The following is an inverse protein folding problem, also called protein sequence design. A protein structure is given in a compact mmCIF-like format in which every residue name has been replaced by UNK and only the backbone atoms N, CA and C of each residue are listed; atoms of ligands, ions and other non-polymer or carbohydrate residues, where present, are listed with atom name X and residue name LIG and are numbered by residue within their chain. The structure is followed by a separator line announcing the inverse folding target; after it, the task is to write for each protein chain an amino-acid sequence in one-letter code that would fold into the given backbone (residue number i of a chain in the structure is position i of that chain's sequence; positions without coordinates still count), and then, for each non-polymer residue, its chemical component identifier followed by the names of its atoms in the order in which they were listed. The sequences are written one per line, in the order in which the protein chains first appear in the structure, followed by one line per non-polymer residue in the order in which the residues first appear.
data_IF_678589689315
#
_entry.id   IF_678589689315
#
_cell.length_a   1.000
_cell.length_b   1.000
_cell.length_c   1.000
_cell.angle_alpha   90.00
_cell.angle_beta   90.00
_cell.angle_gamma   90.00
#
_symmetry.space_group_name_H-M   'P 1'
#
loop_
_entity.id
_entity.type
_entity.pdbx_description
1 polymer ?
#
# COMPACT_ATOMS: atom_id res chain seq x y z
N UNK A 1 -46.74 -2.81 39.15
CA UNK A 1 -46.56 -3.65 37.90
C UNK A 1 -45.58 -2.99 37.03
N UNK A 2 -44.06 -3.44 36.74
CA UNK A 2 -42.97 -2.93 36.25
C UNK A 2 -43.37 -2.03 34.70
N UNK A 3 -42.70 -0.93 34.58
CA UNK A 3 -42.43 -0.57 33.30
C UNK A 3 -41.38 -0.82 32.87
N UNK A 4 -41.06 -1.27 31.55
CA UNK A 4 -39.70 -1.88 30.56
C UNK A 4 -39.11 -0.66 29.89
N UNK A 5 -38.45 -0.59 30.81
CA UNK A 5 -37.17 0.63 30.03
C UNK A 5 -36.37 -0.50 29.04
N UNK A 6 -36.62 0.18 27.25
CA UNK A 6 -36.06 -0.07 26.15
C UNK A 6 -35.63 0.56 25.12
N UNK A 7 -35.60 2.20 25.73
CA UNK A 7 -35.15 2.66 25.04
C UNK A 7 -33.70 3.66 24.78
N UNK A 8 -32.89 2.88 25.86
CA UNK A 8 -30.88 2.85 26.47
C UNK A 8 -29.94 2.88 25.02
N UNK A 9 -30.65 1.13 24.44
CA UNK A 9 -29.86 0.64 24.33
C UNK A 9 -29.27 1.05 22.45
N UNK A 10 -30.31 1.77 21.98
CA UNK A 10 -29.89 2.39 20.36
C UNK A 10 -29.11 3.44 20.04
N UNK A 11 -29.22 4.42 21.42
CA UNK A 11 -28.39 5.18 21.48
C UNK A 11 -27.02 5.39 21.50
N UNK A 12 -26.31 4.25 22.08
CA UNK A 12 -25.05 4.16 22.62
C UNK A 12 -24.58 3.20 21.34
N UNK A 13 -25.08 2.82 20.77
CA UNK A 13 -24.60 2.33 19.80
C UNK A 13 -24.24 3.25 18.33
N UNK A 14 -24.90 4.21 18.08
CA UNK A 14 -25.36 5.56 17.41
C UNK A 14 -23.70 6.69 17.66
N UNK A 15 -23.49 6.43 18.88
CA UNK A 15 -22.96 7.35 19.47
C UNK A 15 -21.34 6.74 19.31
N UNK A 16 -21.00 5.81 19.46
CA UNK A 16 -19.73 5.25 19.43
C UNK A 16 -19.58 5.16 18.30
N UNK A 17 -20.27 4.55 16.96
CA UNK A 17 -19.93 4.83 15.82
C UNK A 17 -19.49 6.34 15.32
N UNK A 18 -20.50 7.01 15.26
CA UNK A 18 -19.81 8.66 14.78
C UNK A 18 -18.59 9.07 16.13
N UNK A 19 -18.12 8.57 16.94
CA UNK A 19 -17.20 8.76 17.42
C UNK A 19 -15.70 8.54 16.60
N UNK A 20 -15.95 6.83 16.46
CA UNK A 20 -14.73 6.58 15.30
C UNK A 20 -14.44 6.33 14.05
N UNK A 21 -15.64 7.64 13.63
CA UNK A 21 -15.21 8.00 12.55
C UNK A 21 -14.50 9.63 12.34
N UNK A 22 -14.79 10.39 13.35
CA UNK A 22 -14.16 11.44 13.73
C UNK A 22 -12.45 10.45 13.70
N UNK A 23 -12.17 9.55 14.68
CA UNK A 23 -10.95 9.00 14.81
C UNK A 23 -10.30 9.11 13.62
N UNK A 24 -10.77 8.14 12.80
CA UNK A 24 -9.75 8.10 11.06
C UNK A 24 -9.81 9.61 10.35
N UNK A 25 -10.63 10.52 10.39
CA UNK A 25 -10.64 11.49 9.70
C UNK A 25 -8.97 11.91 10.26
N UNK A 26 -9.18 12.43 11.58
CA UNK A 26 -8.27 13.30 12.12
C UNK A 26 -7.26 12.57 11.98
N UNK A 27 -6.71 10.77 12.32
CA UNK A 27 -5.48 10.26 11.21
C UNK A 27 -5.21 10.47 10.57
N UNK A 28 -5.96 10.53 9.13
CA UNK A 28 -6.02 10.84 8.05
C UNK A 28 -4.90 12.82 7.93
N UNK A 29 -5.45 13.03 8.52
CA UNK A 29 -5.09 15.03 8.95
C UNK A 29 -3.68 14.46 9.31
N UNK A 30 -3.65 13.69 10.77
CA UNK A 30 -2.25 13.95 10.94
C UNK A 30 -0.99 13.07 10.02
N UNK A 31 -1.32 11.93 9.10
CA UNK A 31 -0.82 11.43 8.39
C UNK A 31 -0.26 12.32 7.28
N UNK A 32 -1.10 13.36 6.68
CA UNK A 32 -1.19 14.22 5.70
C UNK A 32 -0.05 15.50 6.60
N UNK A 33 -0.05 15.43 7.74
CA UNK A 33 0.83 16.76 8.17
C UNK A 33 2.56 16.16 8.70
N UNK A 34 2.42 14.63 8.44
CA UNK A 34 3.45 13.78 9.16
C UNK A 34 3.95 13.42 10.14
N UNK A 35 2.51 13.95 11.14
CA UNK A 35 2.61 13.60 12.25
C UNK A 35 2.39 11.89 12.85
N UNK A 36 3.05 11.44 12.15
CA UNK A 36 2.95 9.52 11.99
C UNK A 36 2.20 9.04 13.99
N UNK A 37 3.29 9.31 14.21
CA UNK A 37 3.09 8.45 15.64
C UNK A 37 2.02 9.09 16.76
N UNK A 38 1.16 10.39 16.04
CA UNK A 38 0.01 10.55 16.97
C UNK A 38 -0.67 10.10 15.60
N UNK A 39 -0.94 10.23 14.44
CA UNK A 39 -1.67 9.24 13.40
C UNK A 39 -2.06 7.87 13.84
N UNK A 40 -0.77 6.97 13.62
CA UNK A 40 -0.88 5.91 14.20
C UNK A 40 -1.43 5.73 15.91
N UNK A 41 -1.65 6.22 16.89
CA UNK A 41 -2.35 6.40 18.30
C UNK A 41 -4.16 6.27 17.57
N UNK A 42 -4.45 7.35 17.08
CA UNK A 42 -5.79 7.50 16.06
C UNK A 42 -6.12 6.12 15.69
N UNK A 43 -5.30 5.82 14.93
CA UNK A 43 -5.65 4.43 13.92
C UNK A 43 -5.89 3.24 14.63
N UNK A 44 -4.39 3.24 16.12
CA UNK A 44 -5.05 2.30 16.91
C UNK A 44 -6.71 2.32 17.43
N UNK A 45 -6.90 3.39 18.19
CA UNK A 45 -8.21 3.15 18.57
C UNK A 45 -9.29 2.88 17.61
N UNK A 46 -9.21 3.73 16.64
CA UNK A 46 -10.08 3.09 15.39
C UNK A 46 -9.75 1.75 15.13
N UNK A 47 -9.08 0.65 15.23
CA UNK A 47 -8.91 -1.12 14.79
C UNK A 47 -9.15 -1.51 16.23
N UNK A 48 -8.97 -1.10 17.50
CA UNK A 48 -9.90 -1.21 18.66
C UNK A 48 -11.17 -1.35 18.44
N UNK A 49 -11.58 -0.25 18.24
CA UNK A 49 -13.18 -0.61 18.22
C UNK A 49 -13.64 -1.35 16.79
N UNK A 50 -13.03 -1.32 15.71
CA UNK A 50 -13.36 -2.44 14.37
C UNK A 50 -11.91 -2.78 13.76
N UNK A 51 -11.94 -4.08 14.24
CA UNK A 51 -10.58 -4.71 13.58
C UNK A 51 -10.43 -4.85 12.03
N UNK A 52 -11.61 -4.69 12.04
CA UNK A 52 -11.90 -5.16 10.51
C UNK A 52 -11.74 -3.86 9.07
N UNK A 53 -11.72 -2.62 9.93
CA UNK A 53 -11.63 -1.67 8.64
C UNK A 53 -10.46 -1.16 8.00
N UNK A 54 -10.71 -1.44 6.71
CA UNK A 54 -9.94 -1.83 5.66
C UNK A 54 -9.09 -0.33 5.68
N UNK A 55 -10.11 0.63 6.18
CA UNK A 55 -9.18 1.99 5.83
C UNK A 55 -8.03 2.17 6.59
N UNK A 56 -8.81 2.32 8.01
CA UNK A 56 -7.72 2.30 9.40
C UNK A 56 -6.49 1.13 9.10
N UNK A 57 -6.69 -0.48 8.46
CA UNK A 57 -5.74 -0.68 8.37
C UNK A 57 -4.86 -0.09 7.19
N UNK A 58 -5.82 0.19 6.19
CA UNK A 58 -4.26 0.83 4.47
C UNK A 58 -3.56 2.18 5.08
N UNK A 59 -4.22 3.09 6.42
CA UNK A 59 -3.53 4.69 6.69
C UNK A 59 -2.81 3.69 7.41
N UNK A 60 -2.89 2.43 8.37
CA UNK A 60 -1.91 1.67 9.39
C UNK A 60 -0.29 1.75 8.60
N UNK A 61 -0.98 1.10 7.10
CA UNK A 61 0.36 0.46 6.04
C UNK A 61 0.58 1.38 5.88
N UNK A 62 0.46 2.23 5.35
CA UNK A 62 1.15 3.43 4.50
C UNK A 62 1.75 4.47 5.73
N UNK A 63 1.59 4.84 6.82
CA UNK A 63 2.24 4.84 7.87
C UNK A 63 3.46 4.36 8.20
N UNK A 64 3.60 2.72 8.47
CA UNK A 64 4.76 2.26 8.83
C UNK A 64 5.49 2.36 7.41
N UNK A 65 5.43 2.63 6.13
CA UNK A 65 5.93 2.72 4.71
C UNK A 65 6.31 4.48 5.39
N UNK A 66 5.95 4.99 5.72
CA UNK A 66 6.98 6.77 5.84
C UNK A 66 7.56 6.67 7.20
N UNK A 67 7.11 5.40 7.38
CA UNK A 67 8.81 5.19 9.46
C UNK A 67 9.38 4.95 8.47
N UNK A 68 9.50 3.98 7.69
CA UNK A 68 10.84 2.67 6.72
C UNK A 68 10.54 1.51 7.54
N UNK A 69 9.08 1.55 8.05
CA UNK A 69 8.98 -0.49 9.15
C UNK A 69 7.98 -1.08 7.69
N UNK A 70 9.02 -1.26 6.48
CA UNK A 70 8.68 -1.83 5.37
C UNK A 70 8.14 -3.25 5.75
N UNK A 71 8.48 -4.08 6.59
CA UNK A 71 7.98 -6.01 6.92
C UNK A 71 6.81 -5.56 7.65
N UNK A 72 6.40 -4.64 8.96
CA UNK A 72 5.31 -4.27 8.86
C UNK A 72 4.37 -3.74 8.05
N UNK A 73 4.65 -3.00 7.20
CA UNK A 73 3.71 -2.15 6.05
C UNK A 73 3.44 -3.30 5.45
N UNK A 74 4.21 -4.50 5.10
CA UNK A 74 3.89 -5.94 3.84
C UNK A 74 2.71 -6.39 4.82
N UNK A 75 3.23 -7.00 6.32
CA UNK A 75 1.77 -7.68 7.04
C UNK A 75 0.82 -7.01 6.85
N UNK A 76 0.97 -5.76 6.78
CA UNK A 76 -0.13 -5.16 6.98
C UNK A 76 -1.01 -5.28 5.69
N UNK A 77 -0.03 -5.14 4.61
CA UNK A 77 -0.80 -4.90 3.32
C UNK A 77 -1.72 -6.13 2.75
N UNK A 78 -0.54 -7.01 3.19
CA UNK A 78 -0.78 -8.56 2.96
C UNK A 78 -2.02 -9.19 3.47
N UNK A 79 -2.17 -8.85 4.71
CA UNK A 79 -3.42 -9.27 5.36
C UNK A 79 -4.75 -8.73 4.44
N UNK A 80 -4.58 -7.57 3.99
CA UNK A 80 -5.61 -6.58 3.99
C UNK A 80 -6.24 -7.45 2.31
N UNK A 81 -5.10 -8.00 1.25
CA UNK A 81 -5.22 -8.43 0.60
C UNK A 81 -5.93 -9.75 0.58
N UNK A 82 -5.31 -10.50 1.58
CA UNK A 82 -6.49 -11.89 1.30
C UNK A 82 -7.44 -11.54 2.18
N UNK A 83 -7.93 -10.29 2.62
CA UNK A 83 -9.30 -10.44 3.24
C UNK A 83 -9.78 -10.21 1.83
N UNK A 84 -9.65 -8.88 1.32
CA UNK A 84 -10.02 -7.59 0.30
C UNK A 84 -9.21 -8.00 -0.82
N UNK A 85 -9.55 -8.88 -1.76
CA UNK A 85 -8.61 -9.31 -2.89
C UNK A 85 -8.98 -8.09 -3.85
N UNK A 86 -10.37 -7.69 -4.09
CA UNK A 86 -10.90 -6.59 -4.31
C UNK A 86 -10.24 -4.91 -4.78
N UNK A 87 -9.44 -4.86 -3.45
CA UNK A 87 -9.06 -3.81 -3.45
C UNK A 87 -7.52 -3.41 -3.41
N UNK A 88 -7.34 -2.92 -4.78
CA UNK A 88 -6.26 -2.82 -6.02
C UNK A 88 -5.01 -1.87 -5.05
N UNK A 89 -5.61 -0.72 -3.89
CA UNK A 89 -4.14 -0.26 -3.54
C UNK A 89 -3.42 -1.02 -2.51
N UNK A 90 -3.84 -1.68 -1.79
CA UNK A 90 -2.83 -2.49 -0.66
C UNK A 90 -1.90 -3.38 -2.00
N UNK A 91 -2.00 -4.24 -2.92
CA UNK A 91 -1.15 -4.32 -4.01
C UNK A 91 -0.34 -3.54 -4.82
N UNK A 92 -0.68 -2.15 -4.97
CA UNK A 92 0.26 -1.45 -5.08
C UNK A 92 1.13 -1.13 -4.46
N UNK A 93 0.52 -1.11 -3.21
CA UNK A 93 2.02 -0.41 -2.26
C UNK A 93 3.09 -1.63 -1.92
N UNK A 94 2.54 -2.74 -2.17
CA UNK A 94 3.00 -4.26 -1.95
C UNK A 94 4.33 -3.90 -3.43
N UNK A 95 3.77 -3.74 -4.08
CA UNK A 95 4.59 -3.46 -5.18
C UNK A 95 5.61 -2.45 -5.30
N UNK A 96 5.26 -1.34 -4.80
CA UNK A 96 5.94 -0.15 -4.47
C UNK A 96 7.20 -0.80 -3.54
N UNK A 97 7.16 -1.48 -2.17
CA UNK A 97 8.10 -2.03 -1.16
C UNK A 97 8.65 -3.26 -1.82
N UNK A 98 8.35 -4.33 -2.52
CA UNK A 98 9.03 -5.04 -3.17
C UNK A 98 10.26 -4.24 -4.65
N UNK A 99 9.76 -3.53 -5.11
CA UNK A 99 10.65 -2.88 -6.27
C UNK A 99 11.63 -1.88 -5.43
N UNK A 100 11.18 -1.45 -4.05
CA UNK A 100 12.65 -0.60 -3.28
C UNK A 100 13.35 -2.03 -3.05
N UNK A 101 12.96 -3.06 -2.64
CA UNK A 101 14.26 -4.44 -2.69
C UNK A 101 14.76 -5.18 -3.28
N UNK A 102 14.63 -4.46 -4.59
CA UNK A 102 14.58 -4.92 -5.60
C UNK A 102 14.14 -6.08 -6.27
N UNK A 103 13.16 -6.75 -5.18
CA UNK A 103 12.67 -8.03 -5.85
C UNK A 103 10.84 -7.72 -6.73
N UNK A 104 11.93 -7.56 -7.82
CA UNK A 104 10.48 -6.99 -8.81
C UNK A 104 9.60 -8.38 -9.60
N UNK A 105 10.09 -9.56 -9.23
CA UNK A 105 9.13 -10.96 -9.30
C UNK A 105 8.01 -10.53 -8.63
N UNK A 106 8.37 -10.49 -7.35
CA UNK A 106 7.11 -9.53 -6.06
C UNK A 106 6.36 -8.77 -6.42
N UNK A 107 6.94 -7.74 -6.71
CA UNK A 107 6.46 -6.10 -7.08
C UNK A 107 5.42 -6.44 -8.46
N UNK A 108 5.97 -7.53 -9.55
CA UNK A 108 5.33 -7.49 -11.12
C UNK A 108 3.69 -8.17 -10.79
N UNK A 109 4.06 -9.58 -9.80
CA UNK A 109 2.96 -10.16 -9.26
C UNK A 109 2.09 -9.25 -8.51
N UNK A 110 2.30 -8.44 -7.89
CA UNK A 110 1.79 -7.64 -7.02
C UNK A 110 0.83 -6.35 -7.85
N UNK A 111 1.61 -5.58 -8.94
CA UNK A 111 0.81 -4.98 -9.64
C UNK A 111 -0.43 -5.59 -10.82
N UNK A 112 0.04 -7.45 -11.04
CA UNK A 112 -0.96 -7.64 -11.80
C UNK A 112 -2.50 -8.19 -10.91
N UNK A 113 -2.06 -8.21 -9.38
CA UNK A 113 -2.98 -8.42 -9.00
C UNK A 113 -3.99 -7.07 -8.87
N UNK A 114 -3.19 -5.83 -8.50
CA UNK A 114 -4.11 -4.67 -8.57
C UNK A 114 -4.66 -4.51 -10.01
N UNK A 115 -3.77 -4.98 -10.90
CA UNK A 115 -4.59 -4.40 -12.52
C UNK A 115 -5.98 -5.44 -12.55
N UNK A 116 -5.98 -6.36 -12.08
CA UNK A 116 -6.88 -7.60 -12.31
C UNK A 116 -8.51 -6.78 -11.00
N UNK A 117 -7.65 -6.37 -10.16
CA UNK A 117 -9.22 -5.80 -9.32
C UNK A 117 -9.56 -4.45 -9.43
N UNK A 118 -8.52 -3.75 -10.80
CA UNK A 118 -9.28 -2.65 -11.04
C UNK A 118 -8.44 -2.48 -12.53
N UNK A 119 -8.99 -3.10 -13.80
CA UNK A 119 -8.38 -2.93 -14.96
C UNK A 119 -8.20 -1.54 -15.81
N UNK A 120 -8.92 -0.74 -15.25
CA UNK A 120 -9.18 0.69 -16.16
C UNK A 120 -8.41 2.06 -15.30
N UNK A 121 -7.56 1.76 -14.25
CA UNK A 121 -6.37 2.47 -13.71
C UNK A 121 -5.34 2.56 -14.09
N UNK A 122 -5.37 4.01 -14.90
CA UNK A 122 -3.72 3.65 -15.95
C UNK A 122 -2.73 3.92 -14.84
N UNK A 123 -2.80 4.48 -13.55
CA UNK A 123 -1.77 4.17 -12.53
C UNK A 123 -1.11 3.06 -12.47
N UNK A 124 -1.58 2.03 -12.28
CA UNK A 124 -1.40 0.85 -12.21
C UNK A 124 -0.58 0.07 -13.65
N UNK A 125 -0.89 0.32 -14.80
CA UNK A 125 -0.48 0.08 -16.09
C UNK A 125 0.52 0.83 -16.17
N UNK A 126 1.20 2.03 -15.35
CA UNK A 126 2.35 2.75 -15.53
C UNK A 126 3.04 2.28 -14.72
N UNK A 127 2.97 1.87 -13.48
CA UNK A 127 3.24 1.23 -12.23
C UNK A 127 3.92 0.28 -12.56
N UNK A 128 3.58 -0.22 -13.83
CA UNK A 128 4.02 -2.29 -14.22
C UNK A 128 5.03 -1.22 -15.85
N UNK A 129 5.00 -0.61 -16.44
CA UNK A 129 5.69 -0.02 -17.24
C UNK A 129 6.84 0.37 -16.44
N UNK A 130 6.83 0.96 -15.77
CA UNK A 130 7.98 1.42 -14.77
C UNK A 130 8.87 0.44 -14.33
N UNK A 131 7.90 -0.91 -13.40
CA UNK A 131 8.57 -1.99 -13.26
C UNK A 131 9.17 -2.60 -13.95
N UNK A 132 8.65 -2.74 -15.49
CA UNK A 132 9.17 -3.31 -16.49
C UNK A 132 10.93 -3.23 -16.86
N UNK A 133 10.85 -1.37 -16.76
CA UNK A 133 11.86 -0.83 -17.27
C UNK A 133 12.99 -1.06 -16.47
N UNK A 134 13.10 -0.83 -15.09
CA UNK A 134 13.42 -1.89 -13.99
C UNK A 134 14.16 -3.51 -14.11
N UNK A 135 13.07 -4.11 -14.50
CA UNK A 135 13.70 -5.29 -14.89
C UNK A 135 14.77 -5.23 -16.37
N UNK A 136 14.03 -4.48 -17.09
CA UNK A 136 15.41 -4.52 -18.49
C UNK A 136 16.61 -4.02 -18.21
N UNK A 137 16.35 -2.33 -17.03
CA UNK A 137 18.21 -2.40 -16.93
C UNK A 137 18.44 -3.51 -15.91
N UNK A 138 18.05 -4.26 -14.72
CA UNK A 138 18.51 -4.96 -14.29
C UNK A 138 19.57 -6.41 -15.24
N UNK A 139 18.46 -6.99 -16.67
CA UNK A 139 18.84 -8.24 -17.13
C UNK A 139 19.80 -7.43 -17.99
N UNK A 140 19.81 -6.21 -18.35
CA UNK A 140 21.52 -5.82 -19.33
C UNK A 140 22.26 -5.73 -18.68
N UNK A 141 22.07 -5.06 -17.42
CA UNK A 141 23.34 -4.82 -16.48
C UNK A 141 24.16 -6.56 -16.14
N UNK A 142 23.20 -7.15 -15.39
CA UNK A 142 24.13 -8.75 -15.57
C UNK A 142 24.70 -9.17 -16.88
N UNK A 143 23.77 -8.73 -17.87
CA UNK A 143 24.54 -9.81 -19.47
C UNK A 143 25.61 -9.02 -19.53
N UNK A 144 25.98 -7.38 -19.21
CA UNK A 144 26.99 -7.05 -19.62
C UNK A 144 28.29 -7.38 -18.74
N UNK A 145 27.77 -8.04 -17.17
CA UNK A 145 28.63 -8.23 -16.18
C UNK A 145 29.34 -9.56 -16.92
N UNK A 146 28.48 -10.30 -17.89
CA UNK A 146 28.94 -11.82 -18.34
C UNK A 146 29.72 -11.43 -19.70
N UNK A 147 29.28 -10.49 -20.15
CA UNK A 147 30.23 -10.41 -21.55
C UNK A 147 29.82 -8.59 -21.93
N UNK A 148 31.18 -7.95 -22.39
CA UNK A 148 31.08 -6.80 -22.69
C UNK A 148 30.00 -6.65 -24.28
N UNK A 149 29.18 -5.87 -24.54
CA UNK A 149 28.42 -5.93 -25.86
C UNK A 149 28.40 -3.89 -25.92
N UNK A 150 29.00 -3.66 -26.89
CA UNK A 150 28.69 -2.30 -27.00
C UNK A 150 27.16 -1.62 -27.65
N UNK A 151 26.37 -2.70 -28.00
CA UNK A 151 25.13 -2.55 -28.60
C UNK A 151 24.32 -2.51 -27.33
N UNK A 152 23.82 -3.68 -26.32
CA UNK A 152 23.75 -3.74 -25.56
C UNK A 152 23.97 -2.30 -24.17
N UNK A 153 25.34 -1.92 -24.05
CA UNK A 153 25.52 -0.68 -23.99
C UNK A 153 24.47 0.26 -23.98
N UNK A 154 24.32 0.83 -25.36
CA UNK A 154 23.50 1.88 -25.47
C UNK A 154 22.07 1.21 -25.63
N UNK A 155 21.70 0.00 -25.69
CA UNK A 155 20.21 0.39 -25.15
C UNK A 155 20.02 0.57 -23.60
N UNK A 156 20.62 -0.36 -22.83
CA UNK A 156 21.09 0.31 -20.99
C UNK A 156 20.59 1.51 -20.77
N UNK A 157 22.11 2.57 -21.73
CA UNK A 157 21.46 3.98 -21.26
C UNK A 157 20.23 4.28 -21.81
N UNK A 158 20.08 4.18 -22.80
CA UNK A 158 18.67 4.42 -23.26
C UNK A 158 17.37 3.97 -22.16
N UNK A 159 17.46 2.53 -21.81
CA UNK A 159 16.43 2.31 -20.87
C UNK A 159 16.41 3.26 -19.14
N UNK A 160 18.19 3.12 -18.74
CA UNK A 160 18.33 4.69 -17.82
C UNK A 160 17.90 5.79 -18.20
N UNK A 161 17.71 6.14 -19.22
CA UNK A 161 17.53 7.65 -19.32
C UNK A 161 16.00 7.83 -19.74
N UNK A 162 14.97 6.48 -19.57
CA UNK A 162 13.77 6.91 -19.59
C UNK A 162 13.42 6.48 -18.48
N UNK A 163 13.91 5.59 -17.65
CA UNK A 163 13.33 5.03 -16.09
C UNK A 163 14.55 5.46 -15.38
N UNK A 164 15.13 6.30 -15.14
CA UNK A 164 16.34 5.98 -14.22
C UNK A 164 17.37 5.30 -13.91
N UNK A 165 18.10 5.37 -13.44
CA UNK A 165 19.10 4.69 -12.68
C UNK A 165 18.71 4.00 -11.28
N UNK A 166 19.22 2.52 -11.07
CA UNK A 166 18.87 2.10 -9.64
C UNK A 166 19.43 2.85 -8.68
#
# INVERSE_FOLDING_TARGET
MKRNSFLAVCALLGFVAAAHADDLQDAQKLYDHGSYAEALDLVGKSLGADPGNVQARFLKGLILMKEKKESDAIAVFSAITDDHPEYPQPYNNLAVIYAGRGDYERARSALLSAIAADPQDAMLRKNLGDLYGRLAIRSYTEALGLKSDPALEGKLRKVESAFGRP
#
